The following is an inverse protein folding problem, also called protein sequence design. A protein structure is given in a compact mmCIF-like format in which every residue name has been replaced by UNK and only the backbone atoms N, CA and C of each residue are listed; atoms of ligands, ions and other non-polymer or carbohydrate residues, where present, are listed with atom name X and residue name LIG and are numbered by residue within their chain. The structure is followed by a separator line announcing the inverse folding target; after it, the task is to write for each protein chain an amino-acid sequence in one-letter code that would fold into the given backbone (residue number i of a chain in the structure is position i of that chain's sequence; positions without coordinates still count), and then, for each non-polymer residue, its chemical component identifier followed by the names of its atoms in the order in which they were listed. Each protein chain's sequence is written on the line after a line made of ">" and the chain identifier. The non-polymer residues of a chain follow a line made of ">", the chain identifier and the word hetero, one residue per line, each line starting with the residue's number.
data_IF_175097189920
#
_entry.id   IF_175097189920
#
_cell.length_a   1.000
_cell.length_b   1.000
_cell.length_c   1.000
_cell.angle_alpha   90.00
_cell.angle_beta   90.00
_cell.angle_gamma   90.00
#
_symmetry.space_group_name_H-M   'P 1'
#
loop_
_entity.id
_entity.type
_entity.pdbx_description
1 polymer ?
#
# COMPACT_ATOMS: atom_id res chain seq x y z
N UNK A 1 -6.69 25.93 -7.31
CA UNK A 1 -5.54 26.06 -7.70
C UNK A 1 -3.91 26.34 -6.73
N UNK A 2 -4.25 26.24 -5.40
CA UNK A 2 -3.69 26.24 -4.69
C UNK A 2 -3.05 25.04 -3.96
N UNK A 3 -4.10 23.95 -4.07
CA UNK A 3 -3.14 22.73 -4.21
C UNK A 3 -2.04 22.04 -5.45
N UNK A 4 -3.00 22.44 -6.68
CA UNK A 4 -2.39 22.05 -7.59
C UNK A 4 -0.56 22.38 -7.68
N UNK A 5 -0.45 23.80 -7.08
CA UNK A 5 0.73 24.37 -6.63
C UNK A 5 1.59 23.69 -5.77
N UNK A 6 0.79 23.58 -4.77
CA UNK A 6 1.34 22.96 -3.52
C UNK A 6 1.90 21.11 -4.28
N UNK A 7 1.04 21.02 -5.05
CA UNK A 7 1.92 19.35 -5.52
C UNK A 7 2.86 19.40 -6.17
N UNK A 8 2.74 20.62 -7.59
CA UNK A 8 4.35 20.90 -8.36
C UNK A 8 5.41 21.18 -7.63
N UNK A 9 5.26 22.20 -6.86
CA UNK A 9 6.27 22.11 -5.75
C UNK A 9 7.03 20.91 -5.31
N UNK A 10 6.06 19.88 -4.84
CA UNK A 10 6.50 19.18 -4.09
C UNK A 10 7.46 18.18 -5.01
N UNK A 11 6.83 18.15 -6.52
CA UNK A 11 7.64 17.30 -7.37
C UNK A 11 8.44 18.07 -7.78
N UNK A 12 8.71 19.49 -7.93
CA UNK A 12 9.99 20.41 -8.00
C UNK A 12 11.02 19.84 -6.97
N UNK A 13 9.96 19.86 -5.69
CA UNK A 13 11.66 19.83 -4.82
C UNK A 13 12.16 17.99 -4.89
N UNK A 14 11.21 16.92 -5.01
CA UNK A 14 11.56 15.97 -5.46
C UNK A 14 12.69 15.34 -6.46
N UNK A 15 12.49 16.51 -7.43
CA UNK A 15 13.40 16.73 -8.95
C UNK A 15 14.76 17.36 -8.09
N UNK A 16 14.46 18.16 -7.63
CA UNK A 16 16.06 19.03 -6.71
C UNK A 16 16.75 18.02 -6.25
N UNK A 17 16.30 16.91 -5.41
CA UNK A 17 16.96 15.93 -4.48
C UNK A 17 17.40 14.99 -4.94
N UNK A 18 16.40 14.77 -6.43
CA UNK A 18 17.23 13.46 -7.56
C UNK A 18 18.45 14.17 -8.26
N UNK A 19 18.22 15.01 -8.31
CA UNK A 19 19.76 15.85 -9.44
C UNK A 19 20.90 16.10 -8.39
N UNK A 20 20.35 17.05 -7.22
CA UNK A 20 21.32 16.95 -5.97
C UNK A 20 22.17 14.94 -5.62
N UNK A 21 21.38 13.98 -5.65
CA UNK A 21 21.89 12.66 -4.69
C UNK A 21 21.42 11.64 -5.69
N UNK A 22 21.72 11.97 -7.11
CA UNK A 22 20.88 10.78 -7.69
C UNK A 22 21.31 9.21 -7.64
N UNK A 23 22.14 8.87 -6.99
CA UNK A 23 22.34 7.45 -6.35
C UNK A 23 21.50 7.40 -5.26
N UNK A 24 21.32 7.94 -4.01
CA UNK A 24 20.79 7.87 -3.15
C UNK A 24 19.12 7.81 -3.16
N UNK A 25 18.54 8.43 -4.58
CA UNK A 25 16.81 8.52 -4.61
C UNK A 25 16.64 8.26 -6.12
N UNK A 26 17.05 7.77 -7.03
CA UNK A 26 16.84 7.52 -8.15
C UNK A 26 17.47 6.30 -8.92
N UNK A 27 18.08 5.26 -8.27
CA UNK A 27 18.40 4.08 -8.78
C UNK A 27 18.03 3.31 -9.78
N UNK A 28 16.57 2.89 -9.80
CA UNK A 28 15.81 2.79 -11.11
C UNK A 28 16.45 1.15 -11.18
N UNK A 29 16.62 0.44 -9.91
CA UNK A 29 17.39 -1.01 -9.96
C UNK A 29 16.36 -2.25 -11.21
N UNK A 30 14.86 -1.47 -10.46
CA UNK A 30 13.59 -2.45 -10.97
C UNK A 30 13.08 -2.17 -12.33
N UNK A 31 13.09 -1.27 -12.97
CA UNK A 31 12.79 -0.59 -14.12
C UNK A 31 13.85 -0.97 -14.79
N UNK A 32 15.44 -1.57 -14.67
CA UNK A 32 16.23 -2.56 -15.52
C UNK A 32 15.79 -3.49 -15.39
N UNK A 33 15.55 -4.36 -14.30
CA UNK A 33 15.18 -5.66 -14.22
C UNK A 33 13.70 -5.64 -15.16
N UNK A 34 12.84 -4.90 -15.50
CA UNK A 34 11.60 -4.98 -16.11
C UNK A 34 11.47 -4.99 -17.54
N UNK A 35 12.67 -3.79 -18.40
CA UNK A 35 13.12 -3.62 -19.36
C UNK A 35 13.70 -4.78 -19.64
N UNK A 36 14.96 -4.97 -18.84
CA UNK A 36 15.74 -6.34 -19.61
C UNK A 36 14.71 -7.95 -19.33
N UNK A 37 13.99 -8.00 -18.45
CA UNK A 37 13.18 -8.80 -18.36
C UNK A 37 12.44 -9.13 -19.56
N UNK A 38 11.67 -8.01 -20.37
CA UNK A 38 10.91 -7.86 -21.50
C UNK A 38 12.05 -8.06 -22.83
N UNK A 39 13.45 -7.85 -22.91
CA UNK A 39 14.44 -7.93 -23.86
C UNK A 39 14.43 -9.49 -23.88
N UNK A 40 14.94 -10.34 -22.46
CA UNK A 40 14.51 -12.01 -22.39
C UNK A 40 13.66 -12.12 -22.98
N UNK A 41 12.16 -12.17 -23.10
CA UNK A 41 11.42 -12.72 -23.54
C UNK A 41 11.48 -12.11 -25.36
N UNK A 42 12.15 -11.56 -25.05
CA UNK A 42 12.29 -11.56 -26.91
C UNK A 42 13.08 -12.41 -27.31
N UNK A 43 13.83 -12.43 -26.55
CA UNK A 43 15.31 -12.98 -27.12
C UNK A 43 15.58 -14.49 -26.85
N UNK A 44 15.73 -14.63 -25.74
CA UNK A 44 15.82 -16.20 -24.73
C UNK A 44 14.64 -16.29 -23.75
N UNK A 45 13.02 -16.61 -24.50
CA UNK A 45 11.96 -16.54 -23.27
C UNK A 45 12.34 -17.78 -22.49
N UNK A 46 12.96 -18.92 -22.43
CA UNK A 46 12.85 -20.09 -21.93
C UNK A 46 13.86 -19.63 -20.87
N UNK A 47 14.37 -19.01 -20.70
CA UNK A 47 15.39 -18.64 -19.97
C UNK A 47 15.16 -17.14 -19.18
N UNK A 48 13.74 -16.75 -18.71
CA UNK A 48 13.51 -16.02 -18.06
C UNK A 48 14.05 -15.63 -16.85
N UNK A 49 14.01 -16.72 -15.94
CA UNK A 49 13.86 -17.29 -14.56
C UNK A 49 15.42 -17.60 -14.17
N UNK A 50 16.30 -18.33 -15.26
CA UNK A 50 17.68 -18.33 -15.00
C UNK A 50 18.24 -17.48 -15.20
N UNK A 51 18.07 -15.93 -15.62
CA UNK A 51 19.10 -14.92 -16.26
C UNK A 51 19.02 -13.82 -15.08
N UNK A 52 20.24 -13.51 -14.65
CA UNK A 52 20.91 -11.99 -13.61
C UNK A 52 20.47 -11.01 -14.29
N UNK A 53 19.47 -10.08 -14.21
CA UNK A 53 18.68 -8.95 -14.89
C UNK A 53 19.66 -7.51 -14.36
N UNK A 54 19.68 -6.79 -15.79
CA UNK A 54 20.48 -5.79 -14.86
C UNK A 54 22.26 -5.91 -14.57
N UNK A 55 22.49 -4.71 -14.00
CA UNK A 55 23.82 -4.73 -13.28
C UNK A 55 24.24 -5.17 -12.12
N UNK A 56 22.90 -5.38 -11.47
CA UNK A 56 23.12 -6.14 -10.12
C UNK A 56 22.85 -7.68 -10.08
N UNK A 57 22.55 -8.18 -11.10
CA UNK A 57 22.10 -9.10 -11.62
C UNK A 57 20.83 -10.30 -10.78
N UNK A 58 19.71 -9.28 -11.36
CA UNK A 58 18.73 -10.01 -10.23
C UNK A 58 17.72 -10.81 -10.89
N UNK A 59 17.15 -11.24 -10.14
CA UNK A 59 16.36 -12.56 -10.89
C UNK A 59 14.80 -11.65 -11.24
N UNK A 60 14.45 -12.33 -12.33
CA UNK A 60 13.04 -11.84 -12.56
C UNK A 60 11.88 -12.54 -11.41
N UNK A 61 11.32 -12.09 -10.77
CA UNK A 61 10.21 -12.33 -9.55
C UNK A 61 8.66 -12.50 -9.83
N UNK A 62 8.33 -11.70 -10.84
CA UNK A 62 6.68 -11.29 -11.79
C UNK A 62 6.36 -12.59 -12.60
N UNK A 63 5.07 -12.67 -12.77
CA UNK A 63 4.34 -13.63 -13.18
C UNK A 63 5.12 -13.43 -15.01
N UNK A 64 4.73 -14.43 -15.82
CA UNK A 64 5.26 -14.46 -16.98
C UNK A 64 4.44 -13.19 -17.91
N UNK A 65 3.43 -13.28 -17.57
CA UNK A 65 2.38 -11.96 -18.38
C UNK A 65 2.88 -10.58 -18.07
N UNK A 66 3.47 -10.65 -16.80
CA UNK A 66 4.15 -9.38 -16.68
C UNK A 66 5.23 -8.71 -17.58
N UNK A 67 5.86 -10.43 -17.63
CA UNK A 67 7.49 -10.49 -18.28
C UNK A 67 6.91 -9.94 -19.80
N UNK A 68 5.43 -10.25 -20.37
CA UNK A 68 5.03 -9.93 -21.89
C UNK A 68 4.65 -8.66 -21.75
N UNK A 69 4.04 -7.97 -20.45
CA UNK A 69 3.87 -6.32 -21.09
C UNK A 69 4.81 -5.66 -21.03
N UNK A 70 6.25 -5.93 -20.38
CA UNK A 70 7.30 -5.48 -20.53
C UNK A 70 8.37 -5.71 -21.69
N UNK A 71 7.40 -6.41 -22.10
CA UNK A 71 8.63 -7.02 -23.72
C UNK A 71 7.64 -6.04 -24.20
N UNK A 72 6.36 -5.28 -24.17
CA UNK A 72 5.94 -4.60 -25.82
C UNK A 72 6.94 -2.88 -25.50
N UNK A 73 7.22 -2.51 -24.27
CA UNK A 73 8.21 -1.44 -24.15
C UNK A 73 9.51 -1.49 -24.42
N UNK A 74 10.11 -2.59 -24.31
CA UNK A 74 11.27 -2.72 -24.26
C UNK A 74 12.02 -2.69 -25.55
N UNK A 75 11.82 -2.07 -26.29
CA UNK A 75 12.70 -1.80 -27.41
C UNK A 75 13.02 -0.04 -26.98
N UNK A 76 12.34 0.59 -26.18
CA UNK A 76 12.78 1.95 -25.83
C UNK A 76 14.19 1.73 -24.87
N UNK A 77 14.60 3.03 -24.93
CA UNK A 77 16.01 3.44 -24.28
C UNK A 77 15.68 3.54 -22.74
N UNK A 78 16.77 2.70 -22.01
CA UNK A 78 16.29 2.74 -20.05
C UNK A 78 16.05 3.73 -19.95
N UNK A 79 16.51 5.09 -20.34
CA UNK A 79 16.43 6.27 -19.74
C UNK A 79 15.02 6.55 -19.97
N UNK A 80 14.06 6.21 -21.13
CA UNK A 80 12.78 6.42 -21.56
C UNK A 80 11.70 5.68 -20.35
N UNK A 81 11.87 4.32 -20.23
CA UNK A 81 11.91 3.65 -18.98
C UNK A 81 11.26 4.29 -17.76
N UNK A 82 12.84 4.56 -17.41
CA UNK A 82 13.19 5.53 -16.14
C UNK A 82 12.45 7.08 -16.12
N UNK A 83 11.80 7.81 -17.08
CA UNK A 83 11.52 9.11 -16.79
C UNK A 83 9.76 8.79 -17.00
N UNK A 84 9.43 7.60 -17.82
CA UNK A 84 8.46 7.37 -18.07
C UNK A 84 7.62 6.71 -16.83
N UNK A 85 8.19 5.90 -16.69
CA UNK A 85 7.37 4.98 -15.00
C UNK A 85 7.70 5.92 -13.69
N UNK A 86 8.49 6.98 -13.58
CA UNK A 86 8.58 8.24 -12.81
C UNK A 86 7.23 9.05 -13.04
N UNK A 87 7.03 9.77 -14.49
CA UNK A 87 6.42 10.10 -14.71
C UNK A 87 5.05 9.43 -14.20
N UNK A 88 4.90 8.25 -14.88
CA UNK A 88 3.36 7.78 -14.27
C UNK A 88 2.95 7.67 -13.02
N UNK A 89 3.93 7.33 -12.12
CA UNK A 89 4.17 7.06 -10.66
C UNK A 89 3.60 8.29 -10.16
N UNK A 90 4.23 9.21 -10.27
CA UNK A 90 3.84 10.81 -9.92
C UNK A 90 2.51 10.97 -10.37
N UNK A 91 2.34 10.82 -11.66
CA UNK A 91 0.92 11.30 -12.03
C UNK A 91 -0.90 10.54 -11.41
N UNK A 92 -0.05 9.21 -11.43
CA UNK A 92 -0.99 8.24 -10.38
C UNK A 92 -1.35 8.66 -9.08
N UNK A 93 -0.46 9.78 -8.57
CA UNK A 93 -0.62 10.03 -7.03
C UNK A 93 -2.33 11.15 -6.42
N UNK A 94 -2.67 12.12 -7.60
CA UNK A 94 -3.63 12.60 -7.36
C UNK A 94 -4.85 11.89 -7.87
N UNK A 95 -4.81 10.83 -9.13
CA UNK A 95 -5.39 10.28 -9.52
C UNK A 95 -6.13 8.83 -8.01
N UNK A 96 -5.16 8.26 -7.42
CA UNK A 96 -5.26 7.66 -6.73
C UNK A 96 -6.04 8.26 -5.14
N UNK A 97 -5.59 9.40 -4.78
CA UNK A 97 -6.18 10.20 -3.97
C UNK A 97 -7.50 10.68 -4.44
N UNK A 98 -7.76 10.87 -5.28
CA UNK A 98 -9.33 11.19 -5.83
C UNK A 98 -9.90 10.37 -6.20
N UNK A 99 -9.91 8.81 -6.36
CA UNK A 99 -10.67 7.49 -6.53
C UNK A 99 -11.07 7.26 -4.70
N UNK A 100 -9.90 7.00 -4.03
CA UNK A 100 -9.83 6.90 -2.45
C UNK A 100 -10.49 7.83 -1.61
N UNK A 101 -10.60 9.34 -2.03
CA UNK A 101 -11.62 9.97 -1.50
C UNK A 101 -13.49 9.94 -1.95
N UNK A 102 -13.37 9.27 -2.91
CA UNK A 102 -14.76 9.14 -3.72
C UNK A 102 -15.07 7.23 -3.14
N UNK A 103 -13.88 6.64 -2.10
CA UNK A 103 -14.68 5.55 -1.46
C UNK A 103 -14.78 5.71 -0.27
N UNK A 104 -14.23 6.91 0.55
CA UNK A 104 -14.55 7.75 1.66
C UNK A 104 -15.76 8.21 1.37
N UNK A 105 -16.67 8.75 0.35
CA UNK A 105 -18.07 8.91 0.31
C UNK A 105 -18.03 10.73 0.08
N UNK A 106 -16.58 10.94 -0.35
CA UNK A 106 -16.85 12.61 -0.75
C UNK A 106 -17.14 12.79 -1.78
N UNK A 107 -18.49 13.73 -2.36
CA UNK A 107 -18.71 13.63 -3.52
C UNK A 107 -17.53 14.50 -4.87
N UNK A 108 -17.87 14.08 -5.88
CA UNK A 108 -17.43 14.47 -6.99
C UNK A 108 -17.13 16.41 -6.96
N UNK A 109 -15.98 16.62 -8.04
CA UNK A 109 -15.49 18.13 -8.26
C UNK A 109 -14.54 18.43 -7.80
N UNK A 110 -14.29 20.29 -7.81
CA UNK A 110 -13.42 20.66 -7.54
C UNK A 110 -13.12 20.46 -6.43
N UNK A 111 -13.19 20.46 -5.32
CA UNK A 111 -13.16 20.93 -3.99
C UNK A 111 -12.72 19.02 -3.75
N UNK A 112 -12.97 18.07 -3.94
CA UNK A 112 -12.24 16.63 -4.19
C UNK A 112 -11.69 16.70 -4.72
N UNK A 113 -11.07 17.25 -6.31
CA UNK A 113 -10.14 17.44 -7.29
C UNK A 113 -8.90 17.80 -5.99
N UNK A 114 -9.23 19.45 -5.70
CA UNK A 114 -8.73 20.11 -4.80
C UNK A 114 -7.41 19.28 -3.59
N UNK A 115 -8.52 18.63 -2.74
CA UNK A 115 -7.87 17.93 -1.44
C UNK A 115 -7.07 16.61 -2.23
N UNK A 116 -7.13 16.08 -3.66
CA UNK A 116 -6.36 14.77 -4.31
C UNK A 116 -5.11 15.42 -4.63
N UNK A 117 -5.36 16.90 -4.94
CA UNK A 117 -3.67 17.15 -5.40
C UNK A 117 -3.33 17.74 -4.24
N UNK A 118 -3.43 18.12 -2.87
CA UNK A 118 -3.28 18.34 -1.82
C UNK A 118 -2.46 16.60 -0.72
N UNK A 119 -3.58 16.11 -0.64
CA UNK A 119 -2.76 14.30 -0.41
C UNK A 119 -1.85 13.87 -1.29
N UNK A 120 -2.11 14.27 -2.50
CA UNK A 120 -0.27 13.89 -3.41
C UNK A 120 0.43 14.40 -3.47
N UNK A 121 0.43 15.82 -3.12
CA UNK A 121 1.52 16.80 -2.25
C UNK A 121 2.53 15.97 -1.08
N UNK A 122 0.93 15.79 -0.16
CA UNK A 122 1.89 14.77 1.01
C UNK A 122 2.37 13.42 0.92
N UNK A 123 2.10 12.72 0.26
CA UNK A 123 1.62 11.29 -0.80
C UNK A 123 3.60 11.37 -0.87
N UNK A 124 3.57 12.02 -1.90
CA UNK A 124 5.24 11.81 -2.51
C UNK A 124 6.26 11.94 -1.85
N UNK A 125 6.05 12.44 -0.18
CA UNK A 125 7.13 12.37 0.77
C UNK A 125 6.46 11.43 1.71
N UNK A 126 5.70 10.16 1.81
CA UNK A 126 5.77 9.08 1.98
C UNK A 126 6.57 8.04 1.71
N UNK A 127 7.33 7.31 2.64
CA UNK A 127 8.87 6.71 2.04
C UNK A 127 8.06 5.43 1.38
N UNK A 128 6.97 4.77 1.26
CA UNK A 128 6.92 3.94 0.53
C UNK A 128 6.68 4.04 -1.20
N UNK A 129 5.95 5.78 -0.86
CA UNK A 129 6.03 6.23 -2.57
C UNK A 129 7.37 6.82 -3.21
N UNK A 130 8.37 7.22 -2.05
CA UNK A 130 9.69 7.73 -2.59
C UNK A 130 9.98 6.30 -3.00
N UNK A 131 10.02 5.27 -1.74
CA UNK A 131 11.10 4.62 -2.40
C UNK A 131 10.08 3.15 -3.53
N UNK A 132 8.85 3.67 -3.64
CA UNK A 132 8.82 3.25 -5.31
C UNK A 132 9.31 4.16 -6.27
N UNK A 133 9.27 5.11 -6.47
CA UNK A 133 9.88 6.00 -7.24
C UNK A 133 11.59 5.90 -6.97
N UNK A 134 12.26 5.25 -5.79
CA UNK A 134 13.71 5.29 -6.00
C UNK A 134 13.83 4.18 -6.53
N UNK A 135 13.30 2.76 -6.30
CA UNK A 135 13.56 1.24 -7.26
C UNK A 135 12.78 1.08 -8.69
N UNK A 136 11.81 2.33 -8.93
CA UNK A 136 11.57 2.16 -10.18
C UNK A 136 10.06 1.12 -10.44
N UNK A 137 9.52 1.11 -9.36
CA UNK A 137 8.78 -0.05 -8.85
C UNK A 137 7.49 0.30 -9.80
N UNK A 138 6.40 -0.38 -10.47
CA UNK A 138 5.05 -0.62 -11.02
C UNK A 138 3.79 -0.60 -9.93
N UNK A 139 4.32 -0.40 -8.29
CA UNK A 139 3.23 -0.60 -7.31
C UNK A 139 1.93 0.46 -7.03
N UNK A 140 1.92 1.80 -8.10
CA UNK A 140 1.17 3.38 -8.05
C UNK A 140 0.26 2.89 -9.55
N UNK A 141 0.57 1.69 -10.23
CA UNK A 141 -0.20 1.25 -11.11
C UNK A 141 -0.78 0.43 -10.40
N UNK A 142 -0.60 -0.83 -10.05
CA UNK A 142 -1.01 -1.91 -9.18
C UNK A 142 -2.29 -1.21 -8.52
N UNK A 143 -1.80 -0.58 -7.34
CA UNK A 143 -2.88 0.52 -6.70
C UNK A 143 -3.56 0.94 -7.18
N UNK A 144 -3.62 1.58 -8.23
CA UNK A 144 -4.41 2.59 -9.14
C UNK A 144 -5.10 1.44 -9.75
N UNK A 145 -5.08 0.29 -10.35
CA UNK A 145 -5.89 -0.86 -11.14
C UNK A 145 -6.53 -1.15 -9.62
N UNK A 146 -6.08 -1.70 -8.73
CA UNK A 146 -7.46 -1.83 -7.36
C UNK A 146 -8.07 -1.35 -6.92
N UNK A 147 -7.43 0.26 -6.90
CA UNK A 147 -8.48 1.38 -6.35
C UNK A 147 -9.48 1.91 -7.27
N UNK A 148 -9.30 2.22 -8.43
CA UNK A 148 -9.83 2.23 -9.69
C UNK A 148 -10.93 1.19 -10.12
N UNK A 149 -10.84 -0.11 -9.88
CA UNK A 149 -11.68 -0.93 -9.60
C UNK A 149 -12.86 -1.31 -9.12
N UNK A 150 -12.43 -0.88 -7.59
CA UNK A 150 -13.21 -0.81 -6.43
C UNK A 150 -13.91 0.01 -6.56
N UNK A 151 -13.74 1.58 -7.04
CA UNK A 151 -14.57 2.57 -7.18
C UNK A 151 -15.66 2.57 -8.38
N UNK A 152 -15.38 1.66 -9.50
CA UNK A 152 -16.49 1.65 -10.03
C UNK A 152 -17.77 1.25 -9.42
N UNK A 153 -18.97 1.26 -9.87
CA UNK A 153 -20.12 0.97 -9.19
C UNK A 153 -20.33 -0.27 -9.87
N UNK A 154 -21.04 -0.92 -8.99
CA UNK A 154 -21.71 -2.71 -9.21
C UNK A 154 -22.06 -3.31 -10.03
N UNK A 155 -22.78 -1.83 -11.00
CA UNK A 155 -23.67 -2.36 -12.43
C UNK A 155 -22.70 -2.72 -13.40
N UNK A 156 -21.59 -2.12 -13.15
CA UNK A 156 -20.56 -2.49 -14.14
C UNK A 156 -19.63 -3.52 -14.55
N UNK A 157 -20.42 -4.12 -15.60
CA UNK A 157 -20.15 -5.33 -16.14
C UNK A 157 -18.21 -5.93 -16.36
N UNK A 158 -17.59 -4.81 -16.33
CA UNK A 158 -16.05 -5.25 -16.37
C UNK A 158 -15.35 -4.66 -14.65
N UNK A 159 -16.41 -4.82 -13.73
CA UNK A 159 -15.62 -4.29 -12.53
C UNK A 159 -15.31 -5.53 -12.29
N UNK A 160 -13.98 -5.97 -11.46
CA UNK A 160 -13.05 -7.23 -11.14
C UNK A 160 -11.74 -6.94 -12.41
N UNK A 161 -12.08 -6.33 -13.76
CA UNK A 161 -11.10 -6.33 -14.58
C UNK A 161 -9.55 -6.02 -13.94
N UNK A 162 -9.47 -4.73 -13.38
CA UNK A 162 -8.34 -3.96 -12.83
C UNK A 162 -7.59 -5.25 -11.85
N UNK A 163 -8.37 -5.50 -10.78
CA UNK A 163 -8.18 -6.42 -9.65
C UNK A 163 -7.31 -7.67 -10.42
N UNK A 164 -7.84 -8.14 -11.59
CA UNK A 164 -7.71 -9.73 -12.35
C UNK A 164 -6.27 -9.30 -12.91
N UNK A 165 -5.63 -8.12 -13.36
CA UNK A 165 -4.98 -7.39 -14.08
C UNK A 165 -3.61 -7.00 -12.97
N UNK A 166 -3.88 -6.54 -12.51
CA UNK A 166 -3.37 -6.29 -11.14
C UNK A 166 -2.56 -7.50 -10.73
N UNK A 167 -3.25 -8.36 -10.03
CA UNK A 167 -3.20 -10.07 -9.84
C UNK A 167 -1.90 -9.98 -11.06
N UNK A 168 -2.30 -10.59 -12.09
CA UNK A 168 -1.18 -11.03 -13.41
C UNK A 168 0.25 -10.46 -13.46
N UNK A 169 -0.23 -9.37 -13.33
CA UNK A 169 1.30 -8.13 -12.48
C UNK A 169 1.90 -9.23 -11.82
N UNK A 170 1.69 -8.84 -10.90
CA UNK A 170 1.94 -9.08 -9.33
C UNK A 170 0.82 -9.74 -8.34
N UNK A 171 1.34 -11.02 -7.62
CA UNK A 171 -0.12 -11.75 -6.85
C UNK A 171 -0.38 -11.65 -5.73
N UNK A 172 0.75 -10.12 -5.75
CA UNK A 172 -1.24 -9.89 -4.04
C UNK A 172 -1.75 -9.18 -4.18
N UNK A 173 -2.34 -8.44 -5.25
CA UNK A 173 -3.64 -8.26 -5.64
C UNK A 173 -4.52 -9.53 -5.43
N UNK A 174 -4.00 -10.80 -5.26
CA UNK A 174 -5.40 -11.71 -5.35
C UNK A 174 -6.20 -11.83 -4.12
N UNK A 175 -5.83 -11.23 -3.30
CA UNK A 175 -6.56 -10.90 -1.22
C UNK A 175 -7.83 -10.14 -1.79
N UNK A 176 -8.12 -9.37 -2.60
CA UNK A 176 -9.12 -8.70 -3.52
C UNK A 176 -10.32 -9.72 -3.89
N UNK A 177 -9.73 -10.91 -4.47
CA UNK A 177 -11.34 -12.00 -4.89
C UNK A 177 -11.36 -12.65 -3.89
N UNK A 178 -11.01 -13.06 -2.99
CA UNK A 178 -12.30 -13.61 -1.83
C UNK A 178 -12.78 -11.78 -1.39
N UNK A 179 -12.24 -11.15 -0.48
CA UNK A 179 -12.49 -9.98 -0.25
C UNK A 179 -13.95 -9.29 -0.90
N UNK A 180 -13.50 -9.38 -2.71
CA UNK A 180 -14.94 -9.15 -3.58
C UNK A 180 -16.14 -10.49 -3.01
N UNK A 181 -15.56 -11.46 -3.16
CA UNK A 181 -16.74 -12.77 -3.15
C UNK A 181 -17.62 -12.41 -1.36
N UNK A 182 -16.71 -11.95 -0.64
CA UNK A 182 -17.23 -12.43 1.17
C UNK A 182 -18.16 -10.94 1.04
N UNK A 183 -18.01 -9.90 0.29
CA UNK A 183 -18.94 -8.88 0.25
C UNK A 183 -20.02 -8.46 -0.56
N UNK A 184 -19.95 -9.41 -1.09
CA UNK A 184 -21.61 -10.03 -1.88
C UNK A 184 -20.85 -9.29 -3.19
N UNK A 185 -19.93 -8.94 -3.84
CA UNK A 185 -19.79 -9.15 -4.96
C UNK A 185 -19.32 -9.98 -6.44
N UNK A 186 -20.29 -10.87 -6.10
CA UNK A 186 -19.81 -12.42 -6.70
C UNK A 186 -19.45 -12.37 -8.05
N UNK A 187 -20.01 -10.96 -9.01
CA UNK A 187 -19.49 -11.20 -10.22
C UNK A 187 -18.41 -10.49 -10.70
N UNK A 188 -18.11 -9.23 -9.90
CA UNK A 188 -16.79 -9.00 -9.36
C UNK A 188 -15.40 -9.88 -9.14
N UNK A 189 -15.62 -10.62 -8.13
CA UNK A 189 -15.25 -11.63 -7.81
C UNK A 189 -14.35 -12.59 -9.10
N UNK A 190 -15.68 -13.22 -9.93
CA UNK A 190 -15.99 -14.11 -10.82
C UNK A 190 -14.97 -13.18 -12.12
N UNK A 191 -15.27 -12.04 -12.43
CA UNK A 191 -14.33 -11.22 -13.39
C UNK A 191 -13.19 -11.57 -13.10
N UNK A 192 -12.55 -10.84 -11.89
CA UNK A 192 -11.46 -10.83 -11.51
C UNK A 192 -10.38 -12.02 -11.39
N UNK A 193 -10.91 -13.52 -10.79
CA UNK A 193 -10.78 -14.75 -11.06
C UNK A 193 -10.60 -14.57 -12.39
N UNK A 194 -10.90 -14.73 -13.74
CA UNK A 194 -11.27 -15.04 -14.90
C UNK A 194 -10.35 -14.09 -16.02
N UNK A 195 -10.00 -12.76 -15.09
CA UNK A 195 -8.85 -11.96 -15.87
C UNK A 195 -7.81 -12.80 -15.41
N UNK A 196 -7.40 -12.76 -13.85
CA UNK A 196 -6.03 -13.18 -13.69
C UNK A 196 -6.17 -14.92 -14.03
N UNK A 197 -7.35 -15.58 -14.15
CA UNK A 197 -6.55 -16.84 -15.31
C UNK A 197 -6.36 -16.59 -16.26
N UNK A 198 -7.04 -16.25 -17.25
CA UNK A 198 -6.87 -15.41 -18.72
C UNK A 198 -5.43 -14.75 -18.63
N UNK A 199 -4.58 -13.82 -17.77
CA UNK A 199 -3.17 -13.51 -17.69
C UNK A 199 -2.60 -15.06 -17.66
N UNK A 200 -3.01 -15.87 -16.94
CA UNK A 200 -2.14 -17.13 -16.53
C UNK A 200 -1.98 -17.97 -17.83
N UNK A 201 -3.20 -17.76 -18.63
CA UNK A 201 -3.32 -18.74 -19.76
C UNK A 201 -1.92 -18.01 -20.88
N UNK A 202 -2.43 -16.83 -20.92
CA UNK A 202 -1.38 -16.03 -21.94
C UNK A 202 0.14 -16.47 -21.89
N UNK A 203 0.15 -16.17 -20.63
CA UNK A 203 1.27 -16.87 -20.13
C UNK A 203 1.89 -17.88 -20.51
N UNK A 204 0.99 -19.11 -20.54
CA UNK A 204 1.54 -20.33 -20.94
C UNK A 204 1.30 -20.57 -22.77
N UNK A 205 0.29 -19.80 -22.99
CA UNK A 205 0.00 -19.86 -24.40
C UNK A 205 1.72 -19.18 -25.31
N UNK A 206 2.54 -18.11 -24.59
CA UNK A 206 3.16 -17.44 -25.21
C UNK A 206 4.83 -17.73 -24.58
N UNK A 207 4.93 -18.23 -23.19
CA UNK A 207 5.55 -17.73 -22.91
C UNK A 207 6.01 -19.67 -22.13
N UNK A 208 5.58 -20.78 -22.80
CA UNK A 208 5.37 -22.08 -22.19
C UNK A 208 6.03 -22.53 -21.18
N UNK A 209 7.03 -22.72 -21.01
CA UNK A 209 8.77 -23.01 -20.60
C UNK A 209 9.28 -22.53 -19.57
N UNK A 210 9.29 -20.78 -19.28
CA UNK A 210 9.04 -19.93 -18.21
C UNK A 210 7.71 -19.57 -17.38
N UNK A 211 6.21 -20.11 -17.77
CA UNK A 211 5.49 -20.32 -17.18
C UNK A 211 5.38 -21.34 -16.38
N UNK A 212 5.87 -22.41 -17.16
CA UNK A 212 5.81 -23.85 -16.52
C UNK A 212 7.03 -23.90 -15.09
N UNK A 213 8.36 -22.49 -15.48
CA UNK A 213 9.14 -23.09 -14.29
C UNK A 213 8.61 -21.82 -12.63
N UNK A 214 7.63 -20.94 -13.86
CA UNK A 214 7.29 -19.68 -12.63
C UNK A 214 6.33 -20.33 -11.26
N UNK A 215 5.16 -21.33 -12.24
CA UNK A 215 3.68 -22.29 -12.02
C UNK A 215 4.34 -23.35 -11.31
N UNK A 216 5.62 -24.02 -11.35
CA UNK A 216 6.14 -25.24 -10.97
C UNK A 216 7.13 -25.18 -10.22
N UNK A 217 7.50 -24.17 -9.89
CA UNK A 217 9.01 -24.13 -8.60
C UNK A 217 8.91 -22.47 -8.19
N UNK A 218 9.20 -21.71 -8.62
CA UNK A 218 9.69 -20.32 -8.46
C UNK A 218 8.68 -19.78 -8.02
N UNK A 219 7.08 -19.69 -7.65
CA UNK A 219 6.27 -19.56 -6.95
C UNK A 219 5.80 -19.84 -5.25
N UNK A 220 6.48 -21.69 -5.74
CA UNK A 220 6.63 -22.16 -3.93
C UNK A 220 7.50 -22.02 -3.66
N UNK A 221 9.07 -21.43 -3.97
CA UNK A 221 9.69 -21.37 -3.40
C UNK A 221 9.70 -20.24 -2.17
N UNK A 222 10.61 -20.89 -0.72
CA UNK A 222 10.26 -20.47 0.45
C UNK A 222 11.31 -19.03 0.70
N UNK A 223 10.64 -18.14 0.85
CA UNK A 223 11.46 -16.42 1.06
C UNK A 223 12.22 -16.85 1.94
N UNK A 224 13.34 -16.88 1.66
CA UNK A 224 14.53 -16.51 3.15
C UNK A 224 14.91 -14.52 3.14
N UNK A 225 14.23 -13.74 2.82
CA UNK A 225 14.48 -12.87 2.60
C UNK A 225 14.27 -11.76 4.40
N UNK A 226 15.33 -12.05 4.90
CA UNK A 226 14.50 -11.66 6.49
C UNK A 226 15.12 -10.18 6.71
N UNK A 227 15.74 -9.62 5.52
CA UNK A 227 16.40 -7.75 5.65
C UNK A 227 15.63 -6.96 6.27
N UNK A 228 16.06 -6.03 6.80
CA UNK A 228 14.83 -4.82 7.28
C UNK A 228 13.85 -4.36 6.54
N UNK A 229 14.05 -4.38 5.10
CA UNK A 229 12.89 -3.80 3.96
C UNK A 229 11.87 -4.95 3.90
N UNK A 230 11.93 -5.93 3.99
CA UNK A 230 11.03 -7.26 4.54
C UNK A 230 10.08 -7.30 5.69
N UNK A 231 8.80 -6.32 5.37
CA UNK A 231 7.85 -6.00 6.15
C UNK A 231 6.84 -6.90 5.92
N UNK A 232 7.00 -7.88 6.11
CA UNK A 232 5.62 -9.12 6.09
C UNK A 232 5.96 -9.85 7.57
N UNK A 233 5.06 -10.65 8.37
CA UNK A 233 5.23 -11.30 9.22
C UNK A 233 5.95 -12.77 9.16
N UNK A 234 6.22 -12.94 7.27
CA UNK A 234 7.78 -13.90 7.17
C UNK A 234 9.41 -13.20 7.48
N UNK A 235 9.05 -11.96 7.49
CA UNK A 235 10.38 -11.26 7.55
C UNK A 235 10.57 -11.11 9.21
N UNK A 236 9.63 -11.13 9.70
CA UNK A 236 9.68 -11.06 11.27
C UNK A 236 9.97 -12.38 11.80
N UNK A 237 9.50 -13.22 11.25
CA UNK A 237 9.45 -14.84 11.66
C UNK A 237 11.06 -15.36 11.46
N UNK A 238 11.63 -15.11 10.26
CA UNK A 238 13.20 -15.21 9.43
C UNK A 238 13.85 -14.44 10.53
N UNK A 239 13.97 -12.98 11.22
CA UNK A 239 14.48 -12.42 12.23
C UNK A 239 14.66 -13.02 13.66
N UNK A 240 13.20 -13.10 14.14
CA UNK A 240 13.44 -13.72 15.34
C UNK A 240 13.67 -15.55 15.67
N UNK A 241 14.07 -15.95 14.46
CA UNK A 241 13.80 -17.50 14.24
C UNK A 241 15.96 -17.58 13.98
N UNK A 242 16.40 -16.38 13.45
CA UNK A 242 17.80 -16.27 12.61
C UNK A 242 17.43 -16.68 11.25
N UNK A 243 16.48 -17.10 10.90
CA UNK A 243 16.29 -17.81 9.83
C UNK A 243 16.48 -19.58 10.22
N UNK A 244 16.19 -19.67 10.96
CA UNK A 244 16.07 -21.67 11.42
C UNK A 244 14.94 -22.13 10.77
N UNK A 245 15.30 -23.33 11.02
CA UNK A 245 14.03 -24.72 10.10
C UNK A 245 12.75 -23.69 10.55
N UNK A 246 12.54 -23.84 11.33
CA UNK A 246 10.73 -23.55 11.78
C UNK A 246 10.54 -22.07 11.23
N UNK A 247 11.36 -21.52 11.12
CA UNK A 247 10.79 -19.97 10.63
C UNK A 247 9.58 -20.03 9.88
N UNK A 248 9.44 -21.08 8.94
CA UNK A 248 8.01 -21.32 7.41
C UNK A 248 7.60 -21.44 8.65
N UNK A 249 6.69 -22.58 9.68
CA UNK A 249 5.65 -23.19 9.96
C UNK A 249 5.38 -22.00 10.91
N UNK A 250 6.44 -20.95 11.60
CA UNK A 250 5.73 -20.06 12.25
C UNK A 250 4.73 -18.83 11.92
N UNK A 251 5.46 -18.77 10.39
CA UNK A 251 5.05 -17.50 9.21
C UNK A 251 3.55 -18.42 9.00
N UNK A 252 3.66 -19.07 8.61
CA UNK A 252 2.56 -20.14 7.72
C UNK A 252 0.69 -20.06 9.04
N UNK A 253 1.40 -20.33 9.99
CA UNK A 253 0.30 -20.37 11.18
C UNK A 253 0.17 -18.80 11.68
N UNK A 254 0.92 -18.22 11.38
CA UNK A 254 0.37 -16.52 11.69
C UNK A 254 -0.13 -16.08 10.91
N UNK A 255 0.21 -15.99 9.25
CA UNK A 255 -0.07 -15.90 8.01
C UNK A 255 -2.05 -16.04 8.15
N UNK A 256 -1.83 -17.22 8.69
CA UNK A 256 -3.43 -18.33 8.06
C UNK A 256 -4.35 -17.12 9.71
N UNK A 257 -3.72 -17.28 10.98
CA UNK A 257 -4.48 -16.67 11.82
C UNK A 257 -4.64 -14.74 11.65
N UNK A 258 -3.98 -14.28 11.23
CA UNK A 258 -3.98 -12.56 10.77
C UNK A 258 -5.03 -12.68 9.50
N UNK A 259 -4.29 -13.86 8.70
CA UNK A 259 -5.08 -13.57 7.15
C UNK A 259 -6.69 -13.81 7.48
N UNK A 260 -7.00 -14.94 8.21
CA UNK A 260 -8.50 -15.01 8.52
C UNK A 260 -8.66 -13.79 9.17
N UNK A 261 -8.41 -12.94 10.57
CA UNK A 261 -9.03 -11.68 10.95
C UNK A 261 -9.01 -10.84 9.88
N UNK A 262 -7.99 -10.47 9.53
CA UNK A 262 -7.79 -9.32 8.94
C UNK A 262 -8.83 -9.03 7.97
N UNK A 263 -9.20 -10.12 7.26
CA UNK A 263 -9.84 -10.44 5.66
C UNK A 263 -11.35 -10.46 6.24
N UNK A 264 -11.54 -11.26 7.63
CA UNK A 264 -13.42 -10.89 8.16
C UNK A 264 -13.34 -9.25 8.75
N UNK A 265 -11.76 -8.30 9.19
CA UNK A 265 -12.08 -6.87 9.61
C UNK A 265 -12.54 -6.07 8.14
N UNK A 266 -12.15 -6.19 7.07
CA UNK A 266 -11.47 -5.27 5.96
C UNK A 266 -13.56 -5.92 5.52
N UNK A 267 -14.12 -7.29 5.91
CA UNK A 267 -15.14 -7.37 4.62
C UNK A 267 -16.20 -7.06 5.51
N UNK A 268 -15.57 -6.88 7.16
CA UNK A 268 -17.02 -6.76 8.19
C UNK A 268 -16.85 -4.79 8.05
N UNK A 269 -16.11 -4.49 7.53
CA UNK A 269 -15.69 -2.93 7.42
C UNK A 269 -16.63 -2.28 6.10
N UNK A 270 -16.70 -3.27 5.01
CA UNK A 270 -16.98 -2.66 3.68
C UNK A 270 -18.63 -3.04 3.62
N UNK A 271 -19.10 -4.09 4.53
CA UNK A 271 -20.31 -4.53 4.76
C UNK A 271 -20.89 -3.42 5.25
N UNK A 272 -19.99 -2.63 6.40
CA UNK A 272 -20.67 -1.36 7.04
C UNK A 272 -21.25 -0.55 6.41
N UNK A 273 -20.65 0.04 4.97
CA UNK A 273 -20.55 0.95 4.30
C UNK A 273 -19.11 1.92 4.04
N UNK A 274 -17.70 0.82 4.57
CA UNK A 274 -17.07 1.99 5.11
C UNK A 274 -15.98 1.09 3.80
N UNK A 275 -16.40 1.47 2.72
CA UNK A 275 -15.48 0.63 1.81
C UNK A 275 -14.04 1.18 1.73
N UNK A 276 -13.59 2.05 1.97
CA UNK A 276 -12.21 2.63 2.17
C UNK A 276 -11.57 2.13 3.28
N UNK A 277 -11.99 1.85 4.29
CA UNK A 277 -11.12 1.55 5.48
C UNK A 277 -11.48 -0.06 5.15
N UNK A 278 -12.49 -0.68 4.55
CA UNK A 278 -12.45 -2.26 4.12
C UNK A 278 -11.38 -2.82 2.85
N UNK A 279 -10.98 -1.15 1.70
CA UNK A 279 -9.95 -1.50 1.22
C UNK A 279 -8.73 -1.97 1.71
N UNK A 280 -8.48 -0.53 2.88
CA UNK A 280 -7.43 -0.35 3.20
C UNK A 280 -6.74 -1.70 4.63
N UNK A 281 -7.78 -1.94 5.03
CA UNK A 281 -7.74 -3.28 5.88
C UNK A 281 -7.17 -4.89 5.09
N UNK A 282 -7.93 -4.72 4.36
CA UNK A 282 -7.62 -5.89 3.07
C UNK A 282 -6.15 -5.82 2.36
N UNK A 283 -5.98 -5.01 2.14
CA UNK A 283 -4.54 -4.44 1.25
C UNK A 283 -3.51 -4.70 2.88
N UNK A 284 -3.65 -4.41 3.77
CA UNK A 284 -3.36 -4.59 5.25
C UNK A 284 -2.41 -5.96 5.63
N UNK A 285 -4.03 -6.91 5.17
CA UNK A 285 -3.98 -8.14 5.63
C UNK A 285 -2.81 -8.76 4.17
N UNK A 286 -3.08 -8.42 2.98
CA UNK A 286 -2.28 -9.00 1.87
C UNK A 286 -0.35 -8.55 2.28
N UNK A 287 -0.11 -7.47 2.67
CA UNK A 287 0.91 -7.24 3.21
C UNK A 287 1.48 -8.03 4.01
N UNK A 288 0.58 -8.36 4.96
CA UNK A 288 1.10 -8.99 6.27
C UNK A 288 1.22 -10.80 5.82
N UNK A 289 0.63 -11.15 5.52
CA UNK A 289 0.79 -12.89 5.21
C UNK A 289 1.20 -12.89 4.08
N UNK A 290 1.76 -12.23 3.15
CA UNK A 290 2.73 -12.49 2.26
C UNK A 290 4.11 -13.01 2.34
N UNK A 291 4.73 -13.81 1.65
CA UNK A 291 6.18 -13.90 2.38
C UNK A 291 7.06 -12.93 2.13
N UNK A 292 6.74 -11.95 0.87
CA UNK A 292 7.82 -10.88 0.77
C UNK A 292 6.88 -9.44 0.55
N UNK A 293 7.07 -9.02 1.85
CA UNK A 293 6.14 -7.25 1.18
C UNK A 293 7.46 -6.24 1.83
N UNK A 294 8.02 -6.17 1.08
CA UNK A 294 9.04 -4.83 0.87
C UNK A 294 8.52 -3.55 1.05
N UNK A 295 8.96 -2.32 1.99
CA UNK A 295 8.71 -1.26 2.09
C UNK A 295 7.99 -0.58 1.12
N UNK A 296 8.25 -0.15 -0.08
CA UNK A 296 7.58 -0.28 -0.95
C UNK A 296 6.23 -0.82 -1.57
N UNK A 297 6.10 -1.80 -1.22
CA UNK A 297 4.35 -2.60 -1.32
C UNK A 297 3.79 -1.69 -0.37
N UNK A 298 4.11 -0.73 0.21
CA UNK A 298 2.93 -0.06 1.50
C UNK A 298 2.29 1.10 1.00
N UNK A 299 2.25 0.88 -0.83
CA UNK A 299 1.95 2.39 -0.96
C UNK A 299 0.37 2.44 -0.83
N UNK A 300 -0.29 1.90 -0.03
CA UNK A 300 -1.73 1.64 0.47
C UNK A 300 -1.70 2.50 1.31
N UNK A 301 -0.40 2.83 2.08
CA UNK A 301 -0.22 4.20 2.42
C UNK A 301 -1.10 5.93 1.99
N UNK A 302 -1.56 5.54 0.69
CA UNK A 302 -1.85 7.17 0.19
C UNK A 302 -3.17 6.61 0.80
N UNK A 303 -3.87 5.76 0.16
CA UNK A 303 -5.33 5.58 0.41
C UNK A 303 -5.50 5.60 1.98
N UNK A 304 -4.33 4.72 3.15
CA UNK A 304 -4.86 5.08 4.48
C UNK A 304 -4.82 6.60 5.11
N UNK A 305 -4.00 7.58 4.31
CA UNK A 305 -3.78 8.88 4.73
C UNK A 305 -4.99 9.51 4.36
N UNK A 306 -6.15 9.04 2.95
CA UNK A 306 -7.61 9.33 2.93
C UNK A 306 -8.17 9.16 3.87
N UNK A 307 -8.16 7.73 4.26
CA UNK A 307 -9.05 7.68 5.51
C UNK A 307 -8.86 8.22 6.61
N UNK A 308 -7.17 8.62 7.62
CA UNK A 308 -6.91 9.49 8.05
C UNK A 308 -7.92 10.57 7.98
N UNK A 309 -7.26 11.38 6.93
CA UNK A 309 -7.71 12.80 6.73
C UNK A 309 -9.05 12.97 7.02
N UNK A 310 -10.34 11.92 6.32
CA UNK A 310 -11.39 12.33 5.46
C UNK A 310 -12.60 10.93 6.67
N UNK A 311 -12.11 10.05 6.74
CA UNK A 311 -12.92 8.82 7.08
C UNK A 311 -13.85 9.87 9.06
N UNK A 312 -13.11 10.20 9.70
CA UNK A 312 -13.16 10.49 11.20
C UNK A 312 -14.23 11.79 10.99
N UNK A 313 -15.60 12.41 11.61
CA UNK A 313 -16.48 13.48 11.83
C UNK A 313 -15.85 14.34 12.32
N UNK A 314 -15.18 14.33 13.77
CA UNK A 314 -14.45 15.02 14.16
C UNK A 314 -13.22 15.81 13.74
N UNK A 315 -12.65 16.84 13.88
CA UNK A 315 -11.74 17.62 13.06
C UNK A 315 -10.81 16.70 13.90
N UNK A 316 -10.68 17.13 15.34
CA UNK A 316 -8.94 16.65 15.82
C UNK A 316 -8.74 15.17 15.85
N UNK A 317 -9.54 14.30 15.47
CA UNK A 317 -9.15 12.65 14.90
C UNK A 317 -8.56 13.20 13.54
N UNK A 318 -9.01 13.40 12.95
CA UNK A 318 -8.85 13.62 11.44
C UNK A 318 -7.33 14.19 11.57
N UNK A 319 -6.86 15.38 12.24
CA UNK A 319 -5.36 15.95 12.21
C UNK A 319 -4.32 14.93 12.80
N UNK A 320 -5.19 14.16 14.29
CA UNK A 320 -4.26 13.48 14.68
C UNK A 320 -3.79 11.91 13.69
N UNK A 321 -5.29 11.16 13.31
CA UNK A 321 -4.88 10.49 12.28
C UNK A 321 -3.70 10.31 11.07
N UNK A 322 -4.01 11.76 10.63
CA UNK A 322 -3.15 12.22 9.74
C UNK A 322 -2.08 12.03 9.76
N UNK A 323 -1.45 12.93 11.09
CA UNK A 323 -0.11 12.97 11.67
C UNK A 323 0.45 11.94 11.81
N UNK A 324 -0.64 10.84 13.00
CA UNK A 324 0.37 9.18 12.82
C UNK A 324 0.52 8.42 11.72
N UNK A 325 -0.15 8.66 10.18
CA UNK A 325 0.17 8.26 8.89
C UNK A 325 1.69 9.12 8.75
N UNK A 326 1.04 10.49 9.27
CA UNK A 326 2.37 11.26 8.12
C UNK A 326 3.93 10.68 9.13
N UNK A 327 3.86 11.03 10.47
CA UNK A 327 4.63 10.35 11.27
C UNK A 327 5.31 8.91 11.06
N UNK A 328 4.35 8.34 10.95
CA UNK A 328 5.15 6.81 10.95
C UNK A 328 5.60 6.18 9.63
N UNK A 329 4.99 6.92 8.37
CA UNK A 329 5.52 6.85 6.85
C UNK A 329 6.22 7.70 6.19
N UNK A 330 5.69 8.66 7.03
CA UNK A 330 6.79 10.23 6.30
C UNK A 330 8.43 9.86 6.14
N UNK A 331 8.93 10.31 4.86
CA UNK A 331 10.29 10.54 4.80
C UNK A 331 11.28 11.87 5.50
N UNK A 332 11.79 11.31 5.99
CA UNK A 332 12.20 13.15 7.63
C UNK A 332 13.99 13.23 7.08
N UNK A 333 14.53 14.36 7.45
CA UNK A 333 15.73 14.67 7.04
C UNK A 333 16.23 13.65 8.59
N UNK A 334 16.56 12.63 8.68
CA UNK A 334 17.17 11.88 9.84
C UNK A 334 18.84 11.75 9.30
N UNK A 335 19.90 11.82 10.50
CA UNK A 335 21.54 11.56 10.65
C UNK A 335 21.33 10.26 10.39
N UNK A 336 21.14 8.96 9.52
CA UNK A 336 21.29 8.03 9.24
C UNK A 336 22.70 7.54 9.19
N UNK A 337 23.53 6.65 9.65
CA UNK A 337 24.76 5.80 8.71
C UNK A 337 24.68 4.94 8.05
N UNK A 338 25.74 4.92 7.08
CA UNK A 338 26.03 3.49 6.26
C UNK A 338 25.65 2.16 5.78
N UNK A 339 25.29 1.88 7.26
CA UNK A 339 24.83 0.51 8.07
C UNK A 339 23.59 0.58 8.53
N UNK A 340 22.82 1.63 8.11
CA UNK A 340 21.34 2.32 8.84
C UNK A 340 21.75 2.78 10.69
N UNK A 341 21.17 2.55 11.11
CA UNK A 341 21.11 3.40 12.43
C UNK A 341 21.27 5.10 12.75
N UNK A 342 21.03 4.96 13.82
CA UNK A 342 21.43 7.00 14.54
C UNK A 342 22.47 7.42 14.27
N UNK A 343 23.35 7.84 13.31
CA UNK A 343 24.40 8.89 13.18
C UNK A 343 24.60 10.29 13.76
N UNK A 344 24.90 11.12 14.35
CA UNK A 344 24.51 12.10 14.48
C UNK A 344 25.94 12.98 13.38
N UNK A 345 26.59 12.55 12.83
CA UNK A 345 27.43 12.90 12.23
C UNK A 345 27.43 12.14 10.46
N UNK A 346 26.32 11.76 10.47
CA UNK A 346 25.49 11.26 8.95
C UNK A 346 24.93 12.86 8.37
N UNK A 347 25.10 13.39 6.95
CA UNK A 347 24.24 14.14 6.74
C UNK A 347 22.53 14.20 6.70
N UNK A 348 22.25 14.85 7.11
CA UNK A 348 20.78 15.12 7.29
C UNK A 348 19.93 15.33 6.18
N UNK A 349 19.74 14.13 5.54
CA UNK A 349 19.20 13.30 4.19
C UNK A 349 17.34 12.62 4.40
N UNK A 350 16.51 13.10 3.49
CA UNK A 350 15.22 12.06 4.05
C UNK A 350 15.50 10.71 3.99
N UNK A 351 14.87 10.41 4.77
CA UNK A 351 14.88 9.06 4.97
C UNK A 351 13.56 8.28 5.73
N UNK A 352 13.26 7.11 5.26
CA UNK A 352 11.85 6.23 6.62
C UNK A 352 12.73 5.79 8.05
N UNK A 353 11.69 5.73 8.46
CA UNK A 353 12.04 5.23 10.00
C UNK A 353 12.77 3.86 10.27
N UNK A 354 12.49 3.50 9.53
CA UNK A 354 12.69 1.89 9.14
C UNK A 354 14.72 2.09 9.54
N UNK A 355 15.02 3.13 9.15
CA UNK A 355 16.68 2.71 8.82
C UNK A 355 17.01 3.21 10.00
N UNK A 356 16.66 3.77 11.00
CA UNK A 356 16.84 4.10 12.17
C UNK A 356 17.16 2.37 13.01
N UNK A 357 16.92 1.50 12.68
CA UNK A 357 17.29 0.31 13.19
C UNK A 357 18.57 -0.32 12.68
N UNK A 358 19.90 -0.39 12.76
CA UNK A 358 20.95 -1.04 12.32
C UNK A 358 20.42 -2.20 11.10
N UNK A 359 21.35 -1.99 10.26
CA UNK A 359 21.39 -3.03 8.52
C UNK A 359 22.51 -2.97 7.96
N UNK A 360 22.94 -3.87 7.44
CA UNK A 360 24.05 -4.29 6.69
C UNK A 360 23.29 -4.74 5.01
N UNK A 361 22.43 -4.75 4.70
CA UNK A 361 21.66 -4.73 3.47
C UNK A 361 22.13 -6.05 3.08
N UNK A 362 22.01 -6.81 2.01
CA UNK A 362 21.82 -8.02 1.34
C UNK A 362 23.08 -9.16 2.20
N UNK A 363 24.17 -8.78 2.76
CA UNK A 363 25.12 -9.75 2.91
C UNK A 363 25.71 -9.33 4.28
N UNK A 364 24.90 -8.88 5.08
CA UNK A 364 24.60 -9.22 6.84
C UNK A 364 23.64 -9.82 7.59
N UNK A 365 24.10 -10.07 8.87
CA UNK A 365 23.34 -10.83 9.58
C UNK A 365 22.92 -9.99 11.17
N UNK A 366 22.89 -8.30 11.04
CA UNK A 366 23.26 -7.47 11.78
C UNK A 366 21.68 -7.58 12.39
N UNK A 367 20.27 -8.07 11.78
CA UNK A 367 18.66 -7.71 12.17
C UNK A 367 19.01 -9.07 13.14
N UNK A 368 19.83 -10.00 13.17
CA UNK A 368 18.94 -11.40 14.18
C UNK A 368 19.78 -10.87 15.56
N UNK A 369 20.41 -9.71 15.93
CA UNK A 369 21.58 -8.86 17.26
C UNK A 369 20.26 -7.83 17.50
N UNK A 370 19.62 -7.31 16.64
CA UNK A 370 17.98 -6.44 17.06
C UNK A 370 17.71 -6.95 18.67
N UNK A 371 17.52 -5.86 19.75
CA UNK A 371 16.92 -6.26 20.81
C UNK A 371 16.42 -4.91 21.39
N UNK A 372 15.59 -5.29 22.00
CA UNK A 372 14.55 -3.89 22.48
C UNK A 372 13.97 -2.67 21.58
N UNK A 373 14.30 -1.61 21.45
CA UNK A 373 13.84 -0.91 20.20
C UNK A 373 14.57 -1.01 19.18
N UNK A 374 15.26 -1.91 18.59
CA UNK A 374 15.98 -1.96 17.43
C UNK A 374 14.55 -3.17 16.70
N UNK A 375 14.33 -4.25 17.91
CA UNK A 375 13.50 -4.84 17.30
C UNK A 375 11.77 -3.91 16.96
N UNK A 376 11.50 -3.38 17.66
CA UNK A 376 10.10 -2.67 17.45
C UNK A 376 10.47 -1.57 15.96
N UNK A 377 11.64 -1.04 16.05
CA UNK A 377 11.71 -0.08 15.28
C UNK A 377 11.52 -1.01 13.53
N UNK A 378 12.91 -1.73 13.77
CA UNK A 378 13.10 -2.53 12.57
C UNK A 378 11.76 -3.31 12.05
N UNK A 379 10.71 -3.76 13.04
CA UNK A 379 9.46 -4.41 12.38
C UNK A 379 8.45 -3.46 12.59
N UNK A 380 8.23 -1.78 12.47
CA UNK A 380 7.10 -1.10 13.07
C UNK A 380 6.28 -0.91 11.52
N UNK A 381 6.70 -1.12 10.77
CA UNK A 381 5.35 -1.57 9.24
C UNK A 381 4.41 -2.43 9.86
N UNK A 382 4.95 -3.95 10.11
CA UNK A 382 4.03 -4.90 10.68
C UNK A 382 3.19 -4.66 11.95
N UNK A 383 4.06 -3.89 12.53
CA UNK A 383 3.01 -3.36 14.15
C UNK A 383 2.02 -2.86 13.91
N UNK A 384 2.48 -1.82 13.06
CA UNK A 384 1.65 -0.85 12.62
C UNK A 384 0.42 -1.22 12.15
N UNK A 385 0.32 -2.30 11.26
CA UNK A 385 -0.58 -3.07 10.31
C UNK A 385 -1.19 -4.20 11.45
N UNK A 386 -0.68 -4.94 12.46
CA UNK A 386 -1.39 -5.63 12.96
C UNK A 386 -2.27 -4.63 14.33
N UNK A 387 -1.82 -3.32 15.02
CA UNK A 387 -2.68 -2.76 15.64
C UNK A 387 -3.77 -1.84 14.82
N UNK A 388 -3.30 -1.66 13.46
CA UNK A 388 -4.64 -1.14 12.68
C UNK A 388 -5.23 -2.00 12.58
N UNK A 389 -5.76 -3.29 12.23
CA UNK A 389 -6.37 -4.54 11.86
C UNK A 389 -6.85 -4.41 13.40
N UNK A 390 -6.52 -4.69 14.33
CA UNK A 390 -7.23 -4.91 15.69
C UNK A 390 -8.04 -3.74 16.38
N UNK A 391 -7.56 -2.63 16.62
CA UNK A 391 -8.13 -1.67 17.20
C UNK A 391 -9.11 -1.39 15.95
N UNK A 392 -9.68 -1.69 14.90
CA UNK A 392 -10.50 -2.05 13.63
C UNK A 392 -11.59 -2.71 14.46
N UNK A 393 -11.07 -4.07 14.13
CA UNK A 393 -11.62 -5.49 14.47
C UNK A 393 -12.55 -5.28 15.74
N UNK A 394 -11.99 -4.42 17.05
CA UNK A 394 -12.47 -4.25 18.14
C UNK A 394 -13.58 -2.80 18.01
N UNK A 395 -13.59 -1.55 17.06
CA UNK A 395 -14.30 -1.14 17.23
C UNK A 395 -15.12 -1.28 16.15
N UNK A 396 -15.02 -2.26 15.33
CA UNK A 396 -16.27 -2.43 14.63
C UNK A 396 -17.08 -3.94 15.29
N UNK A 397 -16.44 -4.42 16.46
CA UNK A 397 -17.35 -5.56 17.15
C UNK A 397 -17.83 -4.45 18.33
N UNK A 398 -17.69 -3.48 18.86
CA UNK A 398 -17.71 -2.59 20.11
C UNK A 398 -19.37 -1.91 19.24
N UNK A 399 -19.14 -1.37 17.96
CA UNK A 399 -20.10 -0.73 17.12
C UNK A 399 -21.47 -1.82 17.40
N UNK A 400 -21.19 -3.17 16.84
CA UNK A 400 -22.53 -4.09 17.11
C UNK A 400 -23.13 -3.87 18.54
N UNK A 401 -22.63 -4.22 19.88
CA UNK A 401 -22.79 -3.76 20.87
C UNK A 401 -23.72 -2.99 21.65
N UNK A 402 -23.52 -1.94 20.97
CA UNK A 402 -23.92 -0.72 21.45
C UNK A 402 -25.09 -0.44 20.10
N UNK A 403 -26.40 -1.17 20.41
CA UNK A 403 -27.09 -1.58 19.59
C UNK A 403 -28.03 0.50 19.13
N UNK A 404 -28.28 0.42 18.09
CA UNK A 404 -29.15 1.56 17.10
C UNK A 404 -29.40 2.21 18.57
N UNK A 405 -30.19 1.87 19.00
CA UNK A 405 -31.23 2.79 20.25
C UNK A 405 -30.41 3.25 21.30
N UNK A 406 -29.48 3.06 21.95
CA UNK A 406 -28.26 3.31 22.67
C UNK A 406 -27.81 4.80 22.25
N UNK A 407 -27.29 4.66 21.01
CA UNK A 407 -26.73 5.75 20.64
C UNK A 407 -27.73 6.93 19.92
N UNK A 408 -29.01 6.35 19.67
CA UNK A 408 -30.29 7.36 19.43
C UNK A 408 -30.77 7.98 21.10
N UNK A 409 -30.42 7.40 22.38
CA UNK A 409 -30.86 7.64 23.50
C UNK A 409 -29.69 8.68 23.76
N UNK A 410 -28.48 8.48 23.97
CA UNK A 410 -27.10 9.07 24.10
C UNK A 410 -27.30 10.59 23.24
N UNK A 411 -27.62 10.58 21.93
CA UNK A 411 -27.66 11.64 20.95
C UNK A 411 -29.07 12.55 21.38
N UNK A 412 -30.13 11.92 21.94
CA UNK A 412 -31.11 12.76 22.24
C UNK A 412 -30.95 13.67 23.47
N UNK A 413 -30.44 12.90 24.58
CA UNK A 413 -30.20 13.28 25.67
C UNK A 413 -28.97 14.61 25.86
N UNK A 414 -28.52 14.35 25.05
CA UNK A 414 -27.52 15.40 24.59
C UNK A 414 -28.03 16.73 23.41
N UNK A 415 -29.35 16.40 23.12
CA UNK A 415 -29.66 17.56 22.45
C UNK A 415 -30.82 18.16 23.38
N UNK A 416 -31.16 17.61 24.57
CA UNK A 416 -32.37 18.21 25.67
C UNK A 416 -31.19 18.92 26.98
N UNK A 417 -30.29 18.78 27.04
CA UNK A 417 -29.53 19.50 27.95
C UNK A 417 -29.02 20.53 27.10
N UNK A 418 -29.01 21.29 26.33
CA UNK A 418 -29.57 22.42 25.33
C UNK A 418 -30.37 23.33 24.81
N UNK A 419 -31.41 22.74 25.69
CA UNK A 419 -32.50 23.43 25.26
C UNK A 419 -33.41 24.30 26.43
N UNK A 420 -32.88 24.42 27.51
CA UNK A 420 -33.30 24.93 28.80
C UNK A 420 -32.97 25.94 29.14
N UNK A 421 -32.11 27.29 28.37
CA UNK A 421 -31.68 27.89 28.77
C UNK A 421 -32.21 29.58 28.06
N UNK A 422 -33.61 29.10 27.43
CA UNK A 422 -34.54 30.23 26.45
C UNK A 422 -35.59 30.40 26.57
N UNK A 423 -36.69 30.26 28.41
CA UNK A 423 -37.81 30.54 28.31
C UNK A 423 -38.12 31.41 29.25
N UNK A 424 -38.09 32.58 29.30
CA UNK A 424 -39.00 33.80 30.22
C UNK A 424 -38.73 35.12 30.51
N UNK A 425 -39.44 35.57 29.64
CA UNK A 425 -39.80 37.40 30.44
C UNK A 425 -41.28 37.58 29.85
N UNK A 426 -42.40 37.45 30.05
CA UNK A 426 -43.46 38.24 29.91
C UNK A 426 -43.28 39.57 29.55
N UNK A 427 -44.00 39.98 28.62
CA UNK A 427 -43.67 41.81 28.29
C UNK A 427 -45.36 41.97 28.96
N UNK A 428 -45.54 42.77 29.92
CA UNK A 428 -46.76 43.47 30.27
C UNK A 428 -47.35 44.15 29.40
N UNK A 429 -48.69 44.31 28.76
CA UNK A 429 -49.71 45.18 28.25
C UNK A 429 -50.10 46.11 29.53
N UNK A 430 -49.81 47.43 28.72
CA UNK A 430 -50.54 48.60 30.10
C UNK A 430 -51.59 49.23 28.82
N UNK A 431 -52.59 48.98 28.70
CA UNK A 431 -53.59 49.74 28.01
C UNK A 431 -53.62 51.36 28.30
N UNK A 432 -53.96 52.62 27.73
CA UNK A 432 -54.60 53.06 27.42
C UNK A 432 -54.73 53.55 26.28
#
# INVERSE_FOLDING_TARGET
>A
MASVALFLLAVAGYALLVHAFPQDYWQQIDTTVYRDGGIAVRNQPAMLYALGLGPAKLPFTYAPFAALLFAAGSGASFVNWQVGLTAVTIGLLPVVAYLSLGLAGRPGGLARAAAAFAIAAVGLWLEPVAMTLFFGQINLVLLALVVGDLALPDRIKGKGIGIGLAAGIKLTPLIFIPYLLFTRRVKAAAVSALTFAVTVGLGFALLPRASAVYWGGQFFRRSKYFHLDNQSLNGVMLRLTHAGPDAHEYWLVTAVVVGIAGLATSILASRRGHELLGLVACAATGLLVSPVSWSHHYVYVLPALVLAAYGPRRLGYRILGAALVVGLFGWWPLPIGSQGGYDPKAQLLPHGLLLLAPNQGNNGTVEFTWRGLELIVGNYYVLTLLVFISATACALVLACRIGPERVRSVLRARCHVGGTAARHRPVGRSAS
#
